data_IF_076939238808
#
_entry.id   IF_076939238808
#
_cell.length_a   1.000
_cell.length_b   1.000
_cell.length_c   1.000
_cell.angle_alpha   90.00
_cell.angle_beta   90.00
_cell.angle_gamma   90.00
#
_symmetry.space_group_name_H-M   'P 1'
#
loop_
_entity.id
_entity.type
_entity.pdbx_description
1 polymer ?
#
# COMPACT_ATOMS: atom_id res chain seq x y z
N UNK A 1 -4.79 -12.68 6.07
CA UNK A 1 -3.60 -13.65 4.85
C UNK A 1 -4.05 -13.60 3.27
N UNK A 2 -3.64 -12.33 2.66
CA UNK A 2 -4.27 -12.74 0.73
C UNK A 2 -4.07 -13.93 0.27
N UNK A 3 -5.33 -14.11 -0.28
CA UNK A 3 -5.18 -15.59 -0.98
C UNK A 3 -6.43 -16.69 -0.42
N UNK A 4 -6.06 -16.69 1.35
CA UNK A 4 -6.63 -17.56 1.84
C UNK A 4 -7.78 -17.24 2.49
N UNK A 5 -7.48 -16.03 3.63
CA UNK A 5 -8.85 -15.20 4.16
C UNK A 5 -9.70 -15.57 3.22
N UNK A 6 -11.14 -15.56 3.72
CA UNK A 6 -12.50 -15.31 3.16
C UNK A 6 -12.76 -13.93 3.63
N UNK A 7 -13.85 -12.81 2.68
CA UNK A 7 -13.77 -11.64 3.11
C UNK A 7 -14.78 -11.60 4.36
N UNK A 8 -15.65 -12.65 4.97
CA UNK A 8 -16.25 -12.59 5.88
C UNK A 8 -15.29 -13.06 7.22
N UNK A 9 -13.90 -13.79 7.15
CA UNK A 9 -13.24 -14.21 7.73
C UNK A 9 -12.14 -12.92 8.32
N UNK A 10 -12.19 -12.45 7.17
CA UNK A 10 -11.22 -11.18 7.77
C UNK A 10 -11.56 -10.30 8.34
N UNK A 11 -13.42 -9.74 7.90
CA UNK A 11 -14.08 -8.91 8.77
C UNK A 11 -14.30 -9.62 10.45
N UNK A 12 -14.57 -10.32 10.40
CA UNK A 12 -14.29 -11.22 12.11
C UNK A 12 -13.02 -11.11 12.76
N UNK A 13 -12.12 -11.44 12.00
CA UNK A 13 -10.71 -11.23 12.26
C UNK A 13 -10.41 -9.49 13.03
N UNK A 14 -10.84 -8.59 12.01
CA UNK A 14 -10.86 -6.76 12.06
C UNK A 14 -10.99 -6.89 13.31
N UNK A 15 -13.37 -7.15 13.42
CA UNK A 15 -13.80 -6.47 14.73
C UNK A 15 -13.11 -7.11 15.81
N UNK A 16 -12.42 -8.10 15.77
CA UNK A 16 -12.11 -8.72 17.26
C UNK A 16 -10.39 -8.52 17.66
N UNK A 17 -9.83 -7.93 16.96
CA UNK A 17 -8.09 -7.59 16.91
C UNK A 17 -8.47 -6.24 17.88
N UNK A 18 -7.21 -6.25 18.74
CA UNK A 18 -6.89 -5.39 19.55
C UNK A 18 -6.69 -3.69 19.04
N UNK A 19 -5.99 -3.91 17.72
CA UNK A 19 -5.32 -2.95 17.24
C UNK A 19 -6.58 -1.85 16.12
N UNK A 20 -7.55 -2.44 16.18
CA UNK A 20 -8.48 -2.34 15.26
C UNK A 20 -9.80 -1.51 16.32
N UNK A 21 -9.87 -0.22 15.62
CA UNK A 21 -11.65 0.12 16.35
C UNK A 21 -12.24 -0.51 15.44
N UNK A 22 -13.09 -1.61 16.18
CA UNK A 22 -14.16 -2.42 15.88
C UNK A 22 -15.41 -1.61 15.34
N UNK A 23 -15.92 -0.72 15.94
CA UNK A 23 -16.96 -0.01 15.36
C UNK A 23 -16.77 1.16 14.01
N UNK A 24 -15.55 1.29 13.99
CA UNK A 24 -15.32 1.59 12.58
C UNK A 24 -14.89 0.72 10.88
N UNK A 25 -15.22 -0.46 11.65
CA UNK A 25 -14.98 -2.09 10.33
C UNK A 25 -16.15 -1.60 9.48
N UNK A 26 -16.24 -1.31 8.22
CA UNK A 26 -17.04 -0.78 7.26
C UNK A 26 -16.79 -1.57 5.74
N UNK A 27 -18.08 -2.68 5.52
CA UNK A 27 -18.24 -3.86 4.53
C UNK A 27 -18.71 -2.94 3.07
N UNK A 28 -18.02 -2.73 2.18
CA UNK A 28 -18.69 -2.26 0.88
C UNK A 28 -19.48 -3.94 -0.24
N UNK A 29 -20.18 -4.19 -0.11
CA UNK A 29 -20.25 -5.46 -1.39
C UNK A 29 -20.50 -4.61 -2.87
N UNK A 30 -19.67 -5.11 -3.62
CA UNK A 30 -20.02 -4.96 -4.80
C UNK A 30 -20.00 -5.81 -5.57
N UNK A 31 -20.52 -5.88 -7.49
CA UNK A 31 -20.66 -7.00 -8.03
C UNK A 31 -19.00 -7.61 -8.74
N UNK A 32 -18.18 -6.37 -8.25
CA UNK A 32 -16.80 -6.61 -8.87
C UNK A 32 -15.94 -6.82 -7.80
N UNK A 33 -15.89 -5.89 -6.45
CA UNK A 33 -14.87 -6.39 -5.73
C UNK A 33 -15.63 -5.55 -4.17
N UNK A 34 -14.93 -6.63 -2.89
CA UNK A 34 -16.15 -6.18 -2.14
C UNK A 34 -14.85 -5.22 -1.32
N UNK A 35 -14.84 -4.38 -0.57
CA UNK A 35 -13.77 -3.43 0.07
C UNK A 35 -14.18 -3.69 1.47
N UNK A 36 -13.24 -4.19 2.64
CA UNK A 36 -13.27 -3.85 4.18
C UNK A 36 -12.44 -2.70 3.79
N UNK A 37 -12.63 -1.96 4.83
CA UNK A 37 -12.49 -0.40 5.62
C UNK A 37 -12.45 -0.34 7.24
N UNK A 38 -11.26 -0.14 7.70
CA UNK A 38 -11.43 0.00 8.89
C UNK A 38 -10.31 1.49 9.10
N UNK A 39 -10.86 2.07 10.61
CA UNK A 39 -9.22 2.68 11.10
C UNK A 39 -9.00 2.09 12.33
N UNK A 40 -7.81 2.63 13.04
CA UNK A 40 -7.17 2.00 13.77
C UNK A 40 -6.79 2.41 15.62
N UNK A 41 -6.99 1.53 16.31
CA UNK A 41 -7.39 1.88 17.68
C UNK A 41 -6.13 2.21 18.46
N UNK A 42 -6.47 2.77 19.75
CA UNK A 42 -4.64 3.52 20.33
C UNK A 42 -4.03 2.72 20.79
N UNK A 43 -4.32 1.00 20.71
CA UNK A 43 -3.14 0.04 20.74
C UNK A 43 -2.55 -0.44 19.25
N UNK A 44 -3.04 0.50 18.38
CA UNK A 44 -1.97 -0.14 17.13
C UNK A 44 -0.48 0.01 17.12
N UNK A 45 0.47 -0.60 16.56
CA UNK A 45 1.54 -0.45 16.71
C UNK A 45 1.60 1.39 16.23
N UNK A 46 2.96 1.84 16.91
CA UNK A 46 3.26 3.34 16.39
C UNK A 46 3.98 3.71 15.08
N UNK A 47 4.36 2.72 14.30
CA UNK A 47 4.49 2.82 12.75
C UNK A 47 3.15 2.88 12.10
N UNK A 48 2.22 2.92 12.18
CA UNK A 48 0.86 2.46 11.58
C UNK A 48 0.76 4.29 11.64
N UNK A 49 0.35 4.67 10.47
CA UNK A 49 -0.09 6.16 9.79
C UNK A 49 -1.31 6.49 10.21
N UNK A 50 -1.95 7.00 11.39
CA UNK A 50 -3.67 7.50 12.03
C UNK A 50 -3.80 8.89 10.62
N UNK A 51 -3.01 9.40 10.09
CA UNK A 51 -2.48 10.64 9.18
C UNK A 51 -3.69 11.24 8.01
N UNK A 52 -4.26 10.03 7.94
CA UNK A 52 -5.08 10.40 6.21
C UNK A 52 -6.19 9.85 6.39
N UNK A 53 -7.40 10.19 7.65
CA UNK A 53 -8.85 9.73 7.13
C UNK A 53 -8.94 9.99 5.48
N UNK A 54 -8.81 10.02 4.48
CA UNK A 54 -8.75 10.01 2.99
C UNK A 54 -7.99 8.49 2.62
N UNK A 55 -7.17 8.18 3.52
CA UNK A 55 -6.82 6.44 2.96
C UNK A 55 -6.77 5.74 4.22
N UNK A 56 -8.17 5.32 4.52
CA UNK A 56 -7.88 4.32 5.43
C UNK A 56 -7.56 2.94 5.17
N UNK A 57 -6.72 1.94 6.35
CA UNK A 57 -6.75 0.74 5.65
C UNK A 57 -7.68 0.24 5.34
N UNK A 58 -7.12 -0.74 4.48
CA UNK A 58 -8.63 -1.32 3.45
C UNK A 58 -7.70 -2.62 3.33
N UNK A 59 -8.85 -3.56 2.72
CA UNK A 59 -8.64 -4.64 2.14
C UNK A 59 -9.87 -4.35 0.60
N UNK A 60 -9.49 -5.69 0.10
CA UNK A 60 -10.03 -5.65 -1.52
C UNK A 60 -9.99 -7.47 -1.35
N UNK A 61 -11.66 -7.73 -1.88
CA UNK A 61 -11.74 -9.34 -2.16
C UNK A 61 -12.28 -9.56 -3.69
N UNK A 62 -12.18 -10.35 -4.11
CA UNK A 62 -12.59 -11.20 -5.26
C UNK A 62 -12.82 -12.53 -5.30
N UNK A 63 -14.15 -13.22 -5.61
CA UNK A 63 -14.80 -14.25 -5.54
C UNK A 63 -14.55 -15.00 -3.42
N UNK A 64 -15.19 -13.55 -2.99
CA UNK A 64 -15.05 -13.55 -1.49
C UNK A 64 -14.23 -13.91 -0.64
N UNK A 65 -12.53 -14.07 -1.51
CA UNK A 65 -11.23 -14.23 -1.02
C UNK A 65 -10.56 -12.74 -0.64
N UNK A 66 -9.64 -12.25 0.47
CA UNK A 66 -8.96 -11.09 0.16
C UNK A 66 -7.89 -11.26 -0.65
N UNK A 67 -7.53 -10.18 -1.58
CA UNK A 67 -6.50 -10.52 -2.50
C UNK A 67 -5.52 -9.58 -2.21
N UNK A 68 -5.78 -8.06 -1.48
CA UNK A 68 -5.16 -7.25 -1.36
C UNK A 68 -5.36 -6.66 0.00
N UNK A 69 -4.26 -6.43 0.77
CA UNK A 69 -4.76 -5.71 2.49
C UNK A 69 -3.42 -4.24 2.03
N UNK A 70 -3.95 -3.05 2.18
CA UNK A 70 -3.52 -1.94 2.44
C UNK A 70 -3.25 -0.62 3.14
N UNK A 71 -2.23 -0.86 3.94
CA UNK A 71 -2.04 -0.15 5.25
C UNK A 71 -0.79 1.18 4.73
N UNK A 72 -1.43 2.27 5.04
CA UNK A 72 -0.45 3.30 5.55
C UNK A 72 0.47 3.72 6.69
N UNK A 73 1.68 3.72 6.55
CA UNK A 73 2.66 3.71 7.56
C UNK A 73 3.23 4.86 7.67
N UNK A 74 3.63 5.08 9.16
CA UNK A 74 4.88 6.55 8.90
C UNK A 74 6.42 6.31 8.62
N UNK A 75 6.68 5.17 8.38
CA UNK A 75 8.01 4.35 7.96
C UNK A 75 8.58 4.90 6.55
N UNK A 76 9.46 5.56 6.92
CA UNK A 76 10.46 6.48 5.47
C UNK A 76 10.47 5.28 4.82
N UNK A 77 10.72 5.73 2.93
CA UNK A 77 11.37 4.71 2.28
C UNK A 77 12.48 4.48 2.36
N UNK A 78 13.32 5.60 2.60
CA UNK A 78 14.72 5.42 2.83
C UNK A 78 15.09 4.67 3.91
N UNK A 79 13.81 4.17 4.76
CA UNK A 79 14.50 2.82 6.40
C UNK A 79 14.07 1.68 5.60
N UNK A 80 12.44 1.58 5.21
CA UNK A 80 12.40 0.29 4.24
C UNK A 80 13.98 -0.25 3.10
N UNK A 81 14.08 0.68 2.40
CA UNK A 81 15.52 -0.08 1.76
C UNK A 81 16.66 -0.14 2.35
N UNK A 82 16.70 0.12 3.11
CA UNK A 82 17.80 0.04 4.21
C UNK A 82 17.75 -1.28 5.12
N UNK A 83 16.41 -1.89 5.29
CA UNK A 83 16.17 -2.92 6.02
C UNK A 83 16.05 -4.22 5.22
N UNK A 84 15.37 -3.96 3.61
CA UNK A 84 14.80 -4.90 2.95
C UNK A 84 16.11 -5.20 1.79
N UNK A 85 16.59 -4.21 1.98
CA UNK A 85 17.50 -3.75 0.53
C UNK A 85 16.69 -3.42 -0.66
N UNK A 86 17.39 -3.38 -1.98
CA UNK A 86 16.82 -2.55 -2.70
C UNK A 86 15.93 -3.78 -3.67
N UNK A 87 14.74 -3.19 -3.68
CA UNK A 87 13.91 -3.94 -4.65
C UNK A 87 14.10 -4.65 -5.58
N UNK A 88 12.61 -5.48 -5.99
CA UNK A 88 12.92 -6.29 -7.65
C UNK A 88 12.97 -6.02 -8.59
N UNK A 89 12.20 -4.35 -8.73
CA UNK A 89 11.24 -3.55 -9.49
C UNK A 89 10.65 -2.51 -8.82
N UNK A 90 10.18 -1.63 -10.09
CA UNK A 90 8.86 -0.76 -9.67
C UNK A 90 8.90 0.28 -10.51
N UNK A 91 7.85 1.28 -10.45
CA UNK A 91 8.60 2.60 -11.29
C UNK A 91 7.91 3.45 -10.63
N UNK A 92 8.27 4.97 -11.24
CA UNK A 92 7.39 5.67 -11.28
C UNK A 92 6.34 6.37 -12.38
N UNK A 93 5.43 7.23 -11.74
CA UNK A 93 4.13 7.56 -12.44
C UNK A 93 3.53 8.70 -11.80
N UNK A 94 2.94 9.66 -12.65
CA UNK A 94 2.20 10.82 -12.23
C UNK A 94 0.53 10.60 -11.93
N UNK A 95 0.33 10.45 -10.35
CA UNK A 95 -0.65 10.06 -10.10
C UNK A 95 -1.85 11.37 -10.85
N UNK A 96 -2.83 10.72 -11.91
CA UNK A 96 -4.04 11.39 -12.07
C UNK A 96 -5.36 11.16 -10.71
N UNK A 97 -5.04 10.33 -10.04
CA UNK A 97 -6.07 10.17 -8.62
C UNK A 97 -5.78 10.61 -7.87
N UNK A 98 -4.70 10.51 -7.03
CA UNK A 98 -4.58 10.75 -5.63
C UNK A 98 -3.48 12.44 -5.30
N UNK A 99 -3.32 12.85 -5.80
CA UNK A 99 -3.06 14.49 -5.67
C UNK A 99 -2.73 14.69 -7.24
N UNK A 100 -3.29 16.07 -8.24
CA UNK A 100 -3.29 16.47 -9.11
C UNK A 100 -1.71 16.80 -9.97
N UNK A 101 -0.78 17.22 -8.85
CA UNK A 101 0.63 17.24 -8.94
C UNK A 101 1.45 16.49 -8.36
N UNK A 102 0.94 15.28 -7.89
CA UNK A 102 1.77 14.05 -7.14
C UNK A 102 2.22 12.85 -7.79
N UNK A 103 3.11 12.67 -7.56
CA UNK A 103 4.11 11.36 -8.12
C UNK A 103 3.99 10.23 -7.16
N UNK A 104 3.37 9.00 -7.95
CA UNK A 104 3.60 7.61 -7.21
C UNK A 104 5.20 6.99 -7.60
N UNK A 105 5.76 6.64 -6.17
CA UNK A 105 6.63 6.19 -6.55
C UNK A 105 6.39 4.26 -6.07
N UNK A 106 6.36 3.60 -6.98
CA UNK A 106 5.71 2.29 -6.60
C UNK A 106 7.14 1.10 -6.27
N UNK A 107 7.04 0.32 -5.72
CA UNK A 107 8.22 -0.53 -5.37
C UNK A 107 7.53 -1.81 -5.20
N UNK A 108 8.24 -3.18 -5.74
CA UNK A 108 7.74 -4.29 -5.38
C UNK A 108 9.13 -5.39 -5.24
N UNK A 109 8.69 -5.95 -4.10
CA UNK A 109 9.36 -6.83 -3.21
C UNK A 109 9.05 -8.34 -3.58
N UNK A 110 9.46 -9.33 -2.80
CA UNK A 110 8.90 -10.83 -2.83
C UNK A 110 8.23 -11.14 -3.91
N UNK A 111 8.51 -10.93 -5.34
CA UNK A 111 8.01 -11.31 -6.74
C UNK A 111 6.60 -10.17 -7.00
N UNK A 112 6.82 -9.65 -6.38
CA UNK A 112 5.66 -8.34 -6.09
C UNK A 112 4.45 -8.63 -5.48
N UNK A 113 4.64 -9.63 -4.39
CA UNK A 113 3.23 -10.00 -3.30
C UNK A 113 3.67 -8.71 -2.14
N UNK A 114 4.57 -7.77 -2.15
CA UNK A 114 4.73 -6.75 -1.21
C UNK A 114 4.84 -5.53 -2.04
N UNK A 115 4.34 -4.57 -2.11
CA UNK A 115 4.26 -3.35 -2.51
C UNK A 115 4.20 -2.17 -2.03
N UNK A 116 5.58 -1.22 -2.04
CA UNK A 116 5.40 0.64 -1.31
C UNK A 116 5.19 1.15 -2.43
N UNK A 117 3.74 1.87 -1.88
CA UNK A 117 3.71 3.14 -2.41
C UNK A 117 3.91 4.20 -1.64
N UNK A 118 4.55 5.36 -2.33
CA UNK A 118 5.08 6.22 -1.89
C UNK A 118 4.19 7.42 -2.84
N UNK A 119 4.12 8.50 -2.24
CA UNK A 119 3.41 9.72 -2.76
C UNK A 119 4.12 10.96 -2.56
N UNK A 120 4.82 10.93 -3.45
CA UNK A 120 5.90 12.26 -3.63
C UNK A 120 5.37 13.98 -4.44
N UNK A 121 5.49 14.99 -3.85
CA UNK A 121 5.27 16.75 -4.30
C UNK A 121 6.62 16.80 -5.26
N UNK A 122 6.01 17.46 -5.87
CA UNK A 122 6.97 18.57 -7.11
C UNK A 122 7.28 19.74 -6.21
N UNK A 123 8.52 20.58 -6.09
CA UNK A 123 9.76 19.89 -6.75
C UNK A 123 10.13 18.86 -5.15
N UNK A 124 10.81 17.56 -6.33
CA UNK A 124 11.28 16.64 -5.36
C UNK A 124 12.56 16.59 -4.87
N UNK A 125 12.33 17.34 -3.50
CA UNK A 125 13.92 17.28 -2.50
C UNK A 125 14.43 15.39 -2.58
N UNK A 126 15.82 15.41 -2.76
CA UNK A 126 16.75 14.29 -2.01
C UNK A 126 16.11 13.93 -0.05
N UNK A 127 15.75 14.35 0.29
CA UNK A 127 15.38 14.48 1.47
C UNK A 127 13.86 13.75 1.87
N UNK A 128 13.26 14.61 1.42
CA UNK A 128 11.46 14.03 1.19
C UNK A 128 11.77 13.18 0.50
N UNK A 129 12.03 12.68 -0.70
CA UNK A 129 11.73 11.42 -1.25
C UNK A 129 12.06 9.90 -0.07
N UNK A 130 13.22 10.25 0.49
CA UNK A 130 13.89 9.24 1.39
C UNK A 130 13.19 9.52 2.96
N UNK A 131 12.30 10.19 3.27
CA UNK A 131 11.67 10.96 4.31
C UNK A 131 9.85 10.36 4.23
N UNK A 132 9.69 10.24 2.80
CA UNK A 132 8.31 10.19 2.56
C UNK A 132 7.60 8.48 2.81
N UNK A 133 7.23 8.37 3.91
CA UNK A 133 5.93 7.48 4.38
C UNK A 133 5.66 6.27 3.25
N UNK A 134 5.77 5.20 3.77
CA UNK A 134 5.39 4.05 2.57
C UNK A 134 3.41 3.37 2.90
N UNK A 135 2.82 3.50 1.99
CA UNK A 135 1.82 3.01 2.10
C UNK A 135 2.31 1.56 1.63
N UNK A 136 1.86 0.13 2.77
CA UNK A 136 2.38 -1.40 2.29
C UNK A 136 1.21 -1.83 2.29
N UNK A 137 1.55 -2.53 0.81
CA UNK A 137 0.16 -3.27 0.27
C UNK A 137 1.00 -4.72 0.19
N UNK A 138 -0.04 -5.69 0.92
CA UNK A 138 0.28 -7.42 0.30
C UNK A 138 -1.28 -7.78 -0.09
N UNK A 139 -0.01 -8.73 -1.08
CA UNK A 139 -1.33 -9.12 -2.71
C UNK A 139 -1.25 -10.71 -2.44
N UNK A 140 -2.27 -10.92 -2.91
CA UNK A 140 -2.19 -13.01 -3.08
C UNK A 140 -1.07 -13.06 -4.30
N UNK A 141 -1.00 -14.32 -4.12
CA UNK A 141 -0.06 -14.87 -5.22
C UNK A 141 -0.61 -14.91 -6.19
N UNK A 142 -1.97 -15.04 -6.90
CA UNK A 142 -2.76 -15.17 -8.09
C UNK A 142 -3.05 -13.86 -8.67
N UNK A 143 -2.99 -12.67 -7.50
CA UNK A 143 -3.41 -11.66 -7.69
C UNK A 143 -2.36 -10.55 -8.83
N UNK A 144 -0.97 -11.16 -8.27
CA UNK A 144 -0.11 -10.63 -9.43
C UNK A 144 -0.49 -10.82 -10.72
N UNK A 145 -1.19 -11.47 -11.47
CA UNK A 145 -1.75 -11.96 -12.91
C UNK A 145 -0.66 -11.09 -13.85
N UNK A 146 0.12 -11.73 -14.46
CA UNK A 146 0.95 -11.39 -15.53
C UNK A 146 1.33 -10.65 -15.78
N UNK A 147 1.07 -9.84 -16.15
CA UNK A 147 1.15 -8.53 -16.61
C UNK A 147 1.90 -7.25 -15.83
N UNK A 148 2.33 -7.41 -14.60
CA UNK A 148 3.38 -6.91 -13.35
C UNK A 148 4.85 -7.33 -14.47
N UNK A 149 4.71 -6.74 -15.22
CA UNK A 149 6.28 -6.59 -16.13
C UNK A 149 6.87 -5.53 -14.82
N UNK A 150 7.35 -6.30 -13.96
CA UNK A 150 8.52 -5.67 -13.17
C UNK A 150 9.26 -5.14 -14.01
N UNK A 151 9.19 -3.91 -14.62
CA UNK A 151 10.43 -3.37 -14.71
C UNK A 151 11.59 -2.83 -13.70
N UNK A 152 12.99 -3.93 -14.19
CA UNK A 152 13.75 -3.72 -13.11
C UNK A 152 14.10 -2.41 -12.10
N UNK A 153 14.30 -2.35 -11.00
CA UNK A 153 14.59 -1.18 -9.89
C UNK A 153 15.48 -0.32 -10.59
N UNK A 154 15.05 0.91 -11.31
CA UNK A 154 16.47 1.64 -11.61
C UNK A 154 15.76 3.16 -11.52
N UNK A 155 16.21 3.40 -10.02
CA UNK A 155 15.51 4.80 -9.03
C UNK A 155 16.39 5.88 -10.47
N UNK A 156 17.89 5.74 -10.94
CA UNK A 156 18.46 7.04 -11.67
C UNK A 156 17.71 7.16 -12.58
N UNK A 157 17.03 6.32 -13.44
CA UNK A 157 16.23 5.91 -14.70
C UNK A 157 15.01 7.29 -14.41
N UNK A 158 14.31 6.83 -13.13
CA UNK A 158 13.19 6.99 -13.39
C UNK A 158 13.17 8.90 -12.23
N UNK A 159 14.63 9.08 -11.95
CA UNK A 159 14.63 10.36 -11.37
C UNK A 159 14.87 11.26 -12.35
N UNK A 160 15.59 11.00 -13.67
CA UNK A 160 15.39 11.65 -15.27
C UNK A 160 13.82 11.94 -15.65
N UNK A 161 13.20 10.72 -15.84
CA UNK A 161 11.68 11.09 -16.20
C UNK A 161 10.88 11.59 -16.08
N UNK A 162 10.99 11.86 -14.43
CA UNK A 162 9.91 12.75 -13.50
C UNK A 162 10.46 14.09 -13.30
N UNK A 163 9.94 15.01 -14.40
CA UNK A 163 10.75 16.29 -15.19
C UNK A 163 10.35 17.37 -13.58
N UNK A 164 10.28 16.56 -12.59
CA UNK A 164 11.07 17.33 -10.93
C UNK A 164 12.21 17.36 -10.44
#
# INVERSE_FOLDING_TARGET
QPGVTTFDQARLILERHPWVDADSVRADYSDLRDHLRWAWSDQAPGFISDLDAMRPANAYATQSTIQVLSIATDIPFGAVLLLLGQPEGGFVTVSSTRSPDGIEHITYYQGGHVTMINTLSCPLRRRDFWGTPVNLSVRAADATNGNLHLLRYDLRRWWQAVGC
#
